data_IF_654813550357
#
_entry.id   IF_654813550357
#
_cell.length_a   1.000
_cell.length_b   1.000
_cell.length_c   1.000
_cell.angle_alpha   90.00
_cell.angle_beta   90.00
_cell.angle_gamma   90.00
#
_symmetry.space_group_name_H-M   'P 1'
#
loop_
_entity.id
_entity.type
_entity.pdbx_description
1 polymer ?
#
# COMPACT_ATOMS: atom_id res chain seq x y z
N UNK A 1 -7.27 8.55 0.57
CA UNK A 1 -6.49 8.85 1.13
C UNK A 1 -5.41 9.86 1.22
N UNK A 2 -4.55 9.10 0.35
CA UNK A 2 -3.24 9.50 0.12
C UNK A 2 -2.83 10.91 -0.89
N UNK A 3 -3.97 11.18 -1.86
CA UNK A 3 -4.44 11.93 -2.86
C UNK A 3 -4.69 13.33 -1.34
N UNK A 4 -5.53 13.25 -0.41
CA UNK A 4 -5.04 14.27 0.50
C UNK A 4 -4.05 14.76 0.80
N UNK A 5 -3.39 13.59 1.93
CA UNK A 5 -2.18 13.72 2.15
C UNK A 5 -1.24 14.65 1.09
N UNK A 6 -1.13 14.17 -0.33
CA UNK A 6 -0.03 14.70 -1.12
C UNK A 6 -0.96 16.06 -1.49
N UNK A 7 -2.06 16.33 -1.23
CA UNK A 7 -2.49 17.67 -1.39
C UNK A 7 -1.93 18.81 -0.50
N UNK A 8 -2.29 18.06 0.75
CA UNK A 8 -2.25 18.79 2.16
C UNK A 8 -0.80 19.44 1.99
N UNK A 9 0.24 18.41 1.73
CA UNK A 9 1.47 18.68 1.71
C UNK A 9 1.88 19.70 0.57
N UNK A 10 1.19 19.88 -0.38
CA UNK A 10 2.00 20.67 -1.67
C UNK A 10 1.17 22.12 -1.46
N UNK A 11 -0.06 22.29 -0.49
CA UNK A 11 -0.23 23.24 0.12
C UNK A 11 0.22 24.08 0.94
N UNK A 12 0.63 23.09 1.95
CA UNK A 12 1.71 23.95 2.79
C UNK A 12 3.50 24.15 1.80
N UNK A 13 3.67 24.09 0.60
CA UNK A 13 4.85 24.39 0.20
C UNK A 13 5.89 23.19 0.42
N UNK A 14 5.58 22.04 0.89
CA UNK A 14 6.58 20.97 1.32
C UNK A 14 6.67 20.12 0.22
N UNK A 15 7.36 18.81 0.07
CA UNK A 15 7.89 18.40 -1.26
C UNK A 15 8.04 17.08 -0.46
N UNK A 16 7.56 15.86 -1.82
CA UNK A 16 7.57 14.58 -1.58
C UNK A 16 8.84 13.81 -2.52
N UNK A 17 9.32 13.37 -1.83
CA UNK A 17 10.37 12.75 -0.73
C UNK A 17 11.01 13.83 0.51
N UNK A 18 11.48 14.82 -0.57
CA UNK A 18 12.38 15.75 -0.04
C UNK A 18 12.01 16.59 0.92
N UNK A 19 11.22 16.77 1.52
CA UNK A 19 10.51 17.29 2.82
C UNK A 19 10.26 16.44 3.73
N UNK A 20 9.06 15.55 2.88
CA UNK A 20 8.38 14.92 4.15
C UNK A 20 8.28 13.15 2.96
N UNK A 21 8.75 12.03 3.57
CA UNK A 21 8.61 10.83 2.75
C UNK A 21 7.04 10.50 3.49
N UNK A 22 6.11 9.93 2.18
CA UNK A 22 4.53 9.18 2.45
C UNK A 22 4.92 7.42 2.18
N UNK A 23 4.09 6.99 3.28
CA UNK A 23 3.79 6.13 2.43
C UNK A 23 2.85 5.26 2.98
N UNK A 24 1.47 4.08 2.55
CA UNK A 24 0.32 3.95 2.96
C UNK A 24 -0.11 2.45 2.59
N UNK A 25 -1.04 2.31 3.00
CA UNK A 25 -1.60 0.71 2.42
C UNK A 25 -2.68 0.23 1.46
N UNK A 26 -2.54 -0.58 0.94
CA UNK A 26 -3.52 -0.99 0.11
C UNK A 26 -2.95 -0.86 -1.70
N UNK A 27 -2.01 -0.47 -1.67
CA UNK A 27 -1.39 -0.11 -3.29
C UNK A 27 -2.94 -0.27 -4.15
N UNK A 28 -3.43 0.62 -3.57
CA UNK A 28 -4.39 1.01 -5.09
C UNK A 28 -3.99 1.30 -6.42
N UNK A 29 -4.80 1.25 -7.18
CA UNK A 29 -4.54 1.33 -8.61
C UNK A 29 -3.61 2.57 -9.33
N UNK A 30 -4.26 3.97 -8.40
CA UNK A 30 -3.64 4.98 -8.43
C UNK A 30 -2.53 5.58 -7.67
N UNK A 31 -2.13 4.25 -6.60
CA UNK A 31 -0.61 4.82 -6.25
C UNK A 31 0.32 4.74 -7.30
N UNK A 32 0.41 4.02 -8.24
CA UNK A 32 1.38 4.38 -9.24
C UNK A 32 1.62 5.44 -10.12
N UNK A 33 0.29 6.03 -10.39
CA UNK A 33 0.61 7.39 -11.04
C UNK A 33 0.02 8.32 -10.18
N UNK A 34 0.68 8.35 -9.23
CA UNK A 34 0.71 9.56 -8.12
C UNK A 34 2.21 10.40 -8.76
N UNK A 35 2.22 11.38 -7.89
CA UNK A 35 3.93 12.13 -8.35
C UNK A 35 4.31 12.44 -7.17
N UNK A 36 5.29 12.29 -6.74
CA UNK A 36 6.03 11.16 -7.13
C UNK A 36 5.35 9.86 -6.80
N UNK A 37 5.56 8.47 -6.73
CA UNK A 37 4.65 7.16 -7.13
C UNK A 37 4.89 7.01 -5.52
N UNK A 38 3.69 6.46 -4.72
CA UNK A 38 3.13 6.16 -3.68
C UNK A 38 3.74 4.50 -3.00
N UNK A 39 4.74 4.89 -2.29
CA UNK A 39 5.34 3.73 -1.39
C UNK A 39 4.12 2.96 -0.96
N UNK A 40 3.61 1.90 -0.95
CA UNK A 40 2.61 1.49 -0.46
C UNK A 40 2.56 -0.52 -0.10
N UNK A 41 2.07 -1.10 1.08
CA UNK A 41 1.83 -1.76 1.59
C UNK A 41 0.93 -2.81 0.32
N UNK A 42 0.67 -4.08 -0.25
CA UNK A 42 -0.27 -4.28 -1.34
C UNK A 42 -0.81 -5.33 -0.84
N UNK A 43 -2.17 -5.36 -0.83
CA UNK A 43 -3.19 -6.65 -0.16
C UNK A 43 -3.39 -7.30 -1.60
N UNK A 44 -2.77 -8.40 -1.20
CA UNK A 44 -2.69 -9.77 -2.06
C UNK A 44 -3.99 -10.40 -2.30
N UNK A 45 -5.18 -9.30 -2.88
CA UNK A 45 -6.37 -9.94 -3.58
C UNK A 45 -6.78 -11.68 -3.84
N UNK A 46 -6.10 -11.39 -4.52
CA UNK A 46 -5.68 -12.75 -5.27
C UNK A 46 -5.74 -13.92 -4.19
N UNK A 47 -4.35 -13.99 -3.36
CA UNK A 47 -4.27 -14.97 -2.52
C UNK A 47 -5.31 -14.94 -1.35
N UNK A 48 -5.90 -13.60 -0.95
CA UNK A 48 -6.92 -13.70 -0.27
C UNK A 48 -8.09 -14.31 -0.39
N UNK A 49 -8.52 -14.25 -1.76
CA UNK A 49 -10.03 -14.50 -2.27
C UNK A 49 -10.10 -16.08 -2.55
N UNK A 50 -8.72 -16.75 -2.75
CA UNK A 50 -8.29 -17.85 -2.65
C UNK A 50 -8.26 -18.85 -1.65
N UNK A 51 -7.79 -18.10 -0.72
CA UNK A 51 -7.70 -18.79 1.20
C UNK A 51 -8.79 -18.58 1.70
N UNK A 52 -10.13 -17.96 1.54
CA UNK A 52 -11.25 -17.57 1.88
C UNK A 52 -12.28 -18.86 1.08
N UNK A 53 -12.07 -19.13 -0.26
CA UNK A 53 -12.53 -19.84 -0.89
C UNK A 53 -12.51 -21.34 -0.37
N UNK A 54 -11.29 -22.31 -0.13
CA UNK A 54 -10.53 -23.15 0.23
C UNK A 54 -11.10 -23.40 1.99
N UNK A 55 -11.12 -21.92 2.46
CA UNK A 55 -11.37 -22.45 4.28
C UNK A 55 -13.19 -22.42 4.11
N UNK A 56 -13.96 -21.83 2.60
CA UNK A 56 -15.74 -22.37 2.81
C UNK A 56 -15.60 -23.93 2.45
N UNK A 57 -15.03 -24.19 1.31
CA UNK A 57 -14.80 -25.78 0.91
C UNK A 57 -14.82 -26.62 1.80
N UNK A 58 -13.62 -26.35 2.84
CA UNK A 58 -13.39 -27.38 3.67
C UNK A 58 -11.89 -28.03 3.61
N UNK A 59 -11.54 -27.05 2.52
CA UNK A 59 -10.09 -27.66 1.46
C UNK A 59 -8.79 -27.19 3.14
N UNK A 60 -9.18 -26.23 3.76
CA UNK A 60 -8.09 -25.33 4.92
C UNK A 60 -9.35 -25.53 6.16
N UNK A 61 -8.63 -25.25 7.46
CA UNK A 61 -8.89 -25.35 8.55
C UNK A 61 -10.00 -24.24 8.46
N UNK A 62 -10.91 -23.56 8.98
CA UNK A 62 -11.15 -22.12 9.82
C UNK A 62 -11.07 -21.42 10.65
N UNK A 63 -9.53 -21.19 10.54
CA UNK A 63 -8.57 -20.72 11.66
C UNK A 63 -7.78 -19.13 11.07
N UNK A 64 -7.58 -18.44 11.88
CA UNK A 64 -7.19 -17.41 11.60
C UNK A 64 -5.71 -17.44 10.36
N UNK A 65 -5.49 -16.92 9.09
CA UNK A 65 -4.51 -16.85 8.38
C UNK A 65 -3.85 -15.80 8.33
N UNK A 66 -2.71 -16.07 8.46
CA UNK A 66 -1.69 -14.16 8.13
C UNK A 66 -1.22 -14.53 6.67
N UNK A 67 -1.57 -13.67 6.11
CA UNK A 67 -1.37 -13.60 4.47
C UNK A 67 -0.21 -12.46 4.17
N UNK A 68 1.14 -12.37 3.70
CA UNK A 68 1.89 -11.57 3.99
C UNK A 68 1.66 -10.77 2.63
N UNK A 69 1.92 -9.32 3.35
CA UNK A 69 1.62 -7.89 2.18
C UNK A 69 2.85 -7.59 1.66
N UNK A 70 3.01 -7.83 0.80
CA UNK A 70 4.13 -7.27 0.24
C UNK A 70 4.25 -5.44 0.25
N UNK A 71 5.67 -5.05 0.57
CA UNK A 71 5.73 -3.43 0.27
C UNK A 71 6.43 -3.43 -1.36
N UNK A 72 5.79 -2.18 -2.07
CA UNK A 72 5.84 -2.15 -2.86
C UNK A 72 6.15 -0.66 -2.66
N UNK A 73 7.75 -0.73 -2.89
CA UNK A 73 8.45 0.98 -3.03
C UNK A 73 8.54 1.52 -4.14
N UNK A 74 8.23 2.64 -3.94
CA UNK A 74 8.15 4.13 -4.94
C UNK A 74 8.94 5.37 -4.46
N UNK A 75 8.94 5.92 -5.12
CA UNK A 75 9.90 7.29 -4.94
C UNK A 75 9.17 8.29 -3.53
N UNK A 76 7.99 7.72 -3.26
CA UNK A 76 7.17 8.58 -2.05
C UNK A 76 8.26 8.73 -0.99
N UNK A 77 9.64 7.86 -1.01
CA UNK A 77 10.09 7.34 0.57
C UNK A 77 11.53 8.07 0.07
N UNK A 78 12.34 8.97 1.02
CA UNK A 78 13.73 8.99 0.76
C UNK A 78 14.76 8.19 1.76
N UNK A 79 15.45 7.77 1.12
CA UNK A 79 16.68 7.52 2.48
C UNK A 79 17.44 8.24 2.75
N UNK A 80 17.22 8.09 4.80
CA UNK A 80 18.51 8.66 5.30
C UNK A 80 19.72 8.94 6.03
N UNK A 81 19.68 7.59 5.18
CA UNK A 81 21.47 7.13 5.51
C UNK A 81 22.34 7.10 4.21
#
# INVERSE_FOLDING_TARGET
MAFGTYQAIAERGLRVPDDISVASFDDEELAGFQRPGLTTARLPYDVMGRTAVEMLLGERPLDAVLIPMPVVERASIRSLG
#
